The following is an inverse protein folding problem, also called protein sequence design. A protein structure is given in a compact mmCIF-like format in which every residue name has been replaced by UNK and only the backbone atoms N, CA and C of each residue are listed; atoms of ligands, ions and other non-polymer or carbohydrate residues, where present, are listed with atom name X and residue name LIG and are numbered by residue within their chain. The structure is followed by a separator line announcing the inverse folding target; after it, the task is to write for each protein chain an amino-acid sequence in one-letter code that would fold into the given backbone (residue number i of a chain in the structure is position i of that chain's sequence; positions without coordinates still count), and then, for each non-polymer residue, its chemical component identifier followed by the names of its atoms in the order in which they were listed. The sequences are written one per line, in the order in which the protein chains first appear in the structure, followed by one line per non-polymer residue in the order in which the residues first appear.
data_IF_313806307392
#
_entry.id   IF_313806307392
#
_cell.length_a   1.000
_cell.length_b   1.000
_cell.length_c   1.000
_cell.angle_alpha   90.00
_cell.angle_beta   90.00
_cell.angle_gamma   90.00
#
_symmetry.space_group_name_H-M   'P 1'
#
loop_
_entity.id
_entity.type
_entity.pdbx_description
1 polymer ?
#
# COMPACT_ATOMS: atom_id res chain seq x y z
N UNK A 1 19.00 1.71 -16.03
CA UNK A 1 18.51 3.18 -16.34
C UNK A 1 17.41 2.99 -16.96
N UNK A 2 17.87 2.44 -18.55
CA UNK A 2 17.12 2.78 -19.68
C UNK A 2 15.68 1.73 -19.62
N UNK A 3 16.51 0.55 -18.95
CA UNK A 3 15.52 -0.65 -19.35
C UNK A 3 14.39 -0.33 -17.73
N UNK A 4 14.75 0.60 -17.20
CA UNK A 4 13.84 0.67 -15.89
C UNK A 4 13.13 1.18 -15.57
N UNK A 5 13.24 2.18 -16.75
CA UNK A 5 12.19 3.29 -17.18
C UNK A 5 10.95 3.03 -18.27
N UNK A 6 11.20 1.85 -19.01
CA UNK A 6 10.49 0.97 -19.57
C UNK A 6 9.42 0.13 -19.08
N UNK A 7 10.44 -0.81 -17.75
CA UNK A 7 9.58 -1.55 -17.08
C UNK A 7 8.53 -0.72 -16.47
N UNK A 8 8.52 0.59 -15.55
CA UNK A 8 7.83 1.06 -14.98
C UNK A 8 6.56 1.96 -16.00
N UNK A 9 6.94 2.33 -17.41
CA UNK A 9 6.09 3.16 -18.25
C UNK A 9 5.39 1.86 -18.88
N UNK A 10 5.30 0.80 -18.94
CA UNK A 10 4.59 -0.42 -19.40
C UNK A 10 3.01 -0.67 -18.91
N UNK A 11 3.52 -0.19 -17.61
CA UNK A 11 1.54 0.34 -16.67
C UNK A 11 0.93 0.95 -17.56
N UNK A 12 1.92 2.14 -17.10
CA UNK A 12 0.89 3.73 -17.61
C UNK A 12 0.51 3.15 -19.34
N UNK A 13 1.28 2.59 -19.93
CA UNK A 13 0.18 2.96 -21.49
C UNK A 13 -0.40 1.70 -21.08
N UNK A 14 -0.56 0.63 -20.85
CA UNK A 14 -1.14 -0.56 -20.72
C UNK A 14 -2.58 -0.17 -20.20
N UNK A 15 -2.65 0.83 -19.01
CA UNK A 15 -3.96 0.77 -18.53
C UNK A 15 -3.95 2.50 -19.14
N UNK A 16 -3.80 2.98 -19.67
CA UNK A 16 -4.21 4.59 -20.58
C UNK A 16 -5.70 4.66 -20.88
N UNK A 17 -6.17 5.24 -20.07
CA UNK A 17 -7.57 5.68 -20.90
C UNK A 17 -8.62 4.94 -20.07
N UNK A 18 -8.25 4.21 -19.46
CA UNK A 18 -9.17 3.38 -18.11
C UNK A 18 -9.22 3.94 -17.41
N UNK A 19 -10.84 4.23 -17.20
CA UNK A 19 -11.71 4.84 -15.92
C UNK A 19 -11.45 4.59 -14.47
N UNK A 20 -10.95 3.11 -14.24
CA UNK A 20 -10.52 2.78 -12.81
C UNK A 20 -9.70 2.47 -12.20
N UNK A 21 -8.52 2.68 -13.65
CA UNK A 21 -7.40 2.10 -12.49
C UNK A 21 -6.59 3.37 -12.27
N UNK A 22 -5.99 3.19 -11.13
CA UNK A 22 -5.01 4.81 -10.71
C UNK A 22 -3.77 4.36 -11.03
N UNK A 23 -3.00 5.47 -11.41
CA UNK A 23 -2.11 5.26 -12.03
C UNK A 23 -1.20 5.78 -10.96
N UNK A 24 0.22 5.18 -10.18
CA UNK A 24 0.99 5.62 -8.98
C UNK A 24 1.81 6.91 -9.96
N UNK A 25 2.63 7.62 -8.83
CA UNK A 25 3.47 8.47 -8.87
C UNK A 25 4.63 7.81 -9.39
N UNK A 26 4.99 8.87 -10.95
CA UNK A 26 5.97 8.32 -11.26
C UNK A 26 7.44 8.01 -11.00
N UNK A 27 7.61 9.28 -9.96
CA UNK A 27 9.18 9.71 -9.41
C UNK A 27 9.33 8.93 -8.43
N UNK A 28 7.81 8.28 -7.13
CA UNK A 28 8.14 7.30 -6.55
C UNK A 28 8.14 5.94 -7.05
N UNK A 29 7.62 5.20 -8.03
CA UNK A 29 8.26 4.13 -8.90
C UNK A 29 10.16 4.43 -9.14
N UNK A 30 10.28 5.64 -9.28
CA UNK A 30 11.29 5.38 -9.68
C UNK A 30 12.58 5.25 -8.66
N UNK A 31 11.59 5.91 -7.35
CA UNK A 31 12.78 5.70 -6.21
C UNK A 31 12.16 4.32 -5.53
N UNK A 32 10.81 3.90 -5.69
CA UNK A 32 11.04 2.32 -5.06
C UNK A 32 11.47 1.22 -5.80
N UNK A 33 11.39 1.43 -7.13
CA UNK A 33 12.97 0.51 -7.57
C UNK A 33 14.47 0.62 -7.82
N UNK A 34 14.68 1.68 -7.27
CA UNK A 34 16.32 2.05 -6.87
C UNK A 34 16.68 1.53 -5.70
N UNK A 35 17.63 0.61 -5.96
CA UNK A 35 18.36 0.06 -4.79
C UNK A 35 19.47 0.55 -3.82
N UNK A 36 19.24 2.25 -4.39
CA UNK A 36 20.35 3.29 -3.33
C UNK A 36 19.32 3.91 -2.93
N UNK A 37 17.62 3.98 -2.89
CA UNK A 37 16.80 4.97 -2.26
C UNK A 37 15.92 3.92 -1.31
N UNK A 38 15.35 3.01 -2.15
CA UNK A 38 14.55 1.95 -1.44
C UNK A 38 15.14 1.57 0.06
N UNK A 39 14.87 1.39 1.16
CA UNK A 39 15.40 0.62 2.38
C UNK A 39 15.35 -0.62 2.37
N UNK A 40 13.81 -0.89 1.95
CA UNK A 40 13.55 -2.58 1.79
C UNK A 40 15.12 -3.20 1.17
N UNK A 41 15.98 -2.82 0.54
CA UNK A 41 16.79 -3.48 0.09
C UNK A 41 18.23 -3.55 1.09
N UNK A 42 17.98 -3.61 2.20
CA UNK A 42 18.22 -3.77 3.10
C UNK A 42 18.20 -5.45 3.30
N UNK A 43 16.97 -5.77 3.13
CA UNK A 43 16.87 -7.28 3.41
C UNK A 43 16.05 -8.04 1.98
N UNK A 44 15.68 -7.24 0.88
CA UNK A 44 15.24 -7.70 -0.13
C UNK A 44 16.53 -7.69 -1.00
N UNK A 45 16.05 -8.74 -1.92
CA UNK A 45 17.14 -9.21 -3.63
C UNK A 45 15.50 -8.63 -4.30
N UNK A 46 16.11 -8.43 -5.96
CA UNK A 46 15.08 -7.78 -6.71
C UNK A 46 15.57 -7.17 -8.24
N UNK A 47 15.16 -8.14 -8.96
CA UNK A 47 14.98 -8.01 -10.52
C UNK A 47 13.83 -7.69 -11.33
N UNK A 48 14.19 -7.26 -12.22
CA UNK A 48 13.19 -6.38 -13.01
C UNK A 48 13.19 -7.23 -14.78
N UNK A 49 12.11 -7.79 -15.30
CA UNK A 49 12.16 -8.10 -16.31
C UNK A 49 11.02 -7.93 -17.43
N UNK A 50 11.34 -7.70 -18.22
CA UNK A 50 10.43 -6.97 -19.55
C UNK A 50 9.86 -8.03 -20.59
N UNK A 51 8.86 -8.84 -20.71
CA UNK A 51 8.48 -9.53 -22.07
C UNK A 51 8.26 -8.79 -22.97
N UNK A 52 9.08 -9.01 -24.20
CA UNK A 52 8.92 -8.78 -25.79
C UNK A 52 8.07 -9.66 -26.77
N UNK A 53 7.67 -9.13 -27.87
CA UNK A 53 7.54 -9.46 -29.02
C UNK A 53 7.46 -9.04 -29.81
N UNK A 54 7.79 -9.10 -30.97
CA UNK A 54 8.09 -8.37 -32.11
C UNK A 54 8.73 -7.16 -31.89
N UNK A 55 9.94 -6.87 -30.63
CA UNK A 55 10.43 -5.87 -30.32
C UNK A 55 9.72 -4.73 -29.28
N UNK A 56 8.21 -5.22 -29.37
CA UNK A 56 7.16 -4.41 -28.93
C UNK A 56 7.51 -5.23 -27.14
N UNK A 57 7.28 -4.62 -25.98
CA UNK A 57 7.07 -4.92 -24.79
C UNK A 57 5.73 -5.17 -24.49
N UNK A 58 5.47 -6.39 -23.81
CA UNK A 58 3.94 -6.96 -24.04
C UNK A 58 3.77 -7.45 -22.67
N UNK A 59 4.79 -7.54 -21.89
CA UNK A 59 4.42 -7.53 -20.24
C UNK A 59 5.96 -7.07 -19.63
N UNK A 60 5.54 -7.05 -17.83
CA UNK A 60 6.88 -6.82 -16.83
C UNK A 60 6.22 -7.96 -15.88
N UNK A 61 7.41 -7.94 -14.73
CA UNK A 61 7.39 -8.40 -13.72
C UNK A 61 8.77 -8.14 -12.95
N UNK A 62 8.35 -7.92 -11.61
CA UNK A 62 9.53 -7.87 -10.70
C UNK A 62 9.40 -9.48 -9.46
N UNK A 63 10.44 -9.90 -10.14
CA UNK A 63 10.92 -11.01 -8.81
C UNK A 63 11.46 -11.06 -7.78
N UNK A 64 11.07 -10.76 -6.48
CA UNK A 64 11.53 -10.41 -5.33
C UNK A 64 11.88 -11.13 -4.09
N UNK A 65 12.94 -11.44 -3.37
CA UNK A 65 12.54 -12.23 -1.95
C UNK A 65 12.78 -11.41 -1.06
N UNK A 66 11.85 -11.09 0.11
CA UNK A 66 12.18 -10.64 1.14
C UNK A 66 12.70 -11.79 2.48
N UNK A 67 13.90 -11.79 2.55
CA UNK A 67 14.92 -11.95 3.29
C UNK A 67 14.11 -11.93 5.04
N UNK A 68 13.26 -10.82 5.08
CA UNK A 68 12.87 -10.68 6.52
C UNK A 68 11.80 -11.61 6.84
N UNK A 69 10.94 -11.76 5.96
CA UNK A 69 9.42 -12.45 5.62
C UNK A 69 9.64 -13.53 6.00
N UNK A 70 10.72 -13.80 4.67
CA UNK A 70 10.82 -15.60 4.60
C UNK A 70 11.60 -16.45 5.85
N UNK A 71 12.04 -15.61 6.59
CA UNK A 71 12.50 -15.91 8.33
C UNK A 71 11.13 -15.84 8.95
N UNK A 72 10.16 -15.02 9.23
CA UNK A 72 9.54 -14.88 10.21
C UNK A 72 8.34 -15.64 9.59
N UNK A 73 8.22 -15.90 8.70
CA UNK A 73 7.02 -17.17 8.63
C UNK A 73 7.66 -18.51 8.05
N UNK A 74 8.93 -18.81 7.99
CA UNK A 74 9.68 -20.27 8.07
C UNK A 74 9.67 -20.37 6.53
N UNK A 75 9.86 -19.74 5.69
CA UNK A 75 9.52 -20.11 4.11
C UNK A 75 10.65 -19.84 3.05
N UNK A 76 10.50 -20.61 2.09
CA UNK A 76 11.55 -20.37 1.08
C UNK A 76 10.96 -19.73 -0.34
N UNK A 77 9.92 -18.49 0.25
CA UNK A 77 8.97 -17.87 -1.08
C UNK A 77 10.02 -16.70 -1.61
N UNK A 78 9.75 -17.24 -3.26
CA UNK A 78 10.06 -15.75 -4.32
C UNK A 78 8.57 -15.15 -4.87
N UNK A 79 8.52 -14.06 -4.44
CA UNK A 79 7.59 -13.22 -4.68
C UNK A 79 7.24 -12.24 -6.57
N UNK A 80 6.33 -12.64 -7.03
CA UNK A 80 6.49 -12.10 -8.00
C UNK A 80 5.63 -11.03 -7.33
N UNK A 81 5.77 -9.35 -8.34
CA UNK A 81 5.12 -8.58 -7.89
C UNK A 81 5.30 -7.52 -9.26
N UNK A 82 4.46 -6.25 -9.10
CA UNK A 82 4.37 -5.28 -10.34
C UNK A 82 4.17 -6.26 -11.43
N UNK A 83 3.29 -7.33 -12.18
CA UNK A 83 3.29 -8.18 -13.18
C UNK A 83 2.22 -7.21 -13.51
N UNK A 84 2.46 -6.86 -15.07
CA UNK A 84 1.45 -6.72 -15.91
C UNK A 84 1.90 -7.73 -17.24
N UNK A 85 0.66 -7.98 -18.05
CA UNK A 85 0.75 -8.37 -19.81
C UNK A 85 -0.51 -7.83 -20.18
N UNK A 86 -0.22 -8.50 -21.41
CA UNK A 86 -1.54 -8.64 -22.35
C UNK A 86 -2.42 -10.01 -22.36
N UNK A 87 -3.29 -9.61 -22.33
CA UNK A 87 -3.82 -11.10 -22.66
C UNK A 87 -3.97 -12.03 -23.48
N UNK A 88 -2.37 -12.93 -23.40
CA UNK A 88 -1.62 -13.98 -23.85
C UNK A 88 -1.01 -14.72 -22.87
N UNK A 89 -1.65 -16.25 -22.94
CA UNK A 89 -1.08 -17.13 -21.98
C UNK A 89 0.62 -17.21 -22.34
N UNK A 90 0.65 -16.98 -23.39
CA UNK A 90 2.35 -17.20 -24.13
C UNK A 90 3.28 -16.30 -22.92
N UNK A 91 2.88 -14.83 -22.83
CA UNK A 91 3.60 -14.29 -21.92
C UNK A 91 3.23 -14.37 -20.67
N UNK A 92 1.99 -14.55 -20.07
CA UNK A 92 2.18 -14.49 -18.39
C UNK A 92 2.56 -15.86 -18.09
N UNK A 93 3.15 -16.90 -19.07
CA UNK A 93 3.85 -18.28 -18.81
C UNK A 93 5.09 -17.93 -18.79
N UNK A 94 6.16 -17.38 -19.67
CA UNK A 94 6.97 -16.92 -19.39
C UNK A 94 7.43 -15.74 -18.76
N UNK A 95 6.61 -15.13 -17.77
CA UNK A 95 7.03 -13.99 -16.67
C UNK A 95 7.27 -14.89 -15.99
N UNK A 96 5.88 -15.70 -15.50
CA UNK A 96 5.84 -16.67 -13.89
C UNK A 96 7.12 -17.62 -14.33
N UNK A 97 7.45 -18.31 -15.22
CA UNK A 97 8.22 -18.88 -15.54
C UNK A 97 9.97 -18.55 -15.35
N UNK A 98 10.31 -16.86 -15.31
CA UNK A 98 11.30 -16.41 -15.37
C UNK A 98 11.42 -16.33 -13.73
N UNK A 99 10.43 -15.55 -13.02
CA UNK A 99 10.25 -15.28 -11.74
C UNK A 99 10.87 -16.98 -11.05
N UNK A 100 9.99 -18.11 -11.65
CA UNK A 100 10.47 -19.10 -11.13
C UNK A 100 11.95 -19.82 -11.12
N UNK A 101 12.30 -19.56 -12.53
CA UNK A 101 14.05 -19.49 -12.69
C UNK A 101 14.83 -18.70 -11.67
N UNK A 102 14.23 -17.44 -11.76
CA UNK A 102 15.34 -16.66 -10.78
C UNK A 102 15.55 -17.23 -9.21
N UNK A 103 13.84 -17.36 -8.57
CA UNK A 103 14.12 -17.62 -7.20
C UNK A 103 14.68 -19.16 -6.79
N UNK A 104 14.32 -20.18 -7.79
CA UNK A 104 15.21 -21.08 -7.81
C UNK A 104 16.77 -21.27 -7.94
N UNK A 105 17.71 -20.27 -8.48
CA UNK A 105 18.75 -20.02 -9.08
C UNK A 105 19.31 -19.73 -7.44
N UNK A 106 18.26 -19.13 -6.59
CA UNK A 106 18.40 -18.57 -4.98
C UNK A 106 17.90 -19.19 -4.48
N UNK A 107 17.54 -20.66 -4.46
CA UNK A 107 17.34 -21.26 -3.31
C UNK A 107 15.83 -21.23 -2.91
N UNK A 108 15.32 -20.78 -3.43
CA UNK A 108 13.55 -20.82 -3.03
C UNK A 108 12.93 -21.61 -3.65
N UNK A 109 11.97 -22.08 -2.71
CA UNK A 109 11.19 -23.38 -3.53
C UNK A 109 9.27 -23.07 -3.52
N UNK A 110 9.00 -22.03 -3.45
CA UNK A 110 7.66 -21.52 -3.54
C UNK A 110 8.11 -20.48 -4.45
N UNK A 111 7.02 -20.18 -4.77
CA UNK A 111 6.29 -18.92 -5.93
C UNK A 111 4.72 -17.97 -4.53
N UNK A 112 4.84 -17.04 -4.53
CA UNK A 112 3.71 -16.20 -4.17
C UNK A 112 3.65 -14.88 -4.41
N UNK A 113 2.46 -14.65 -4.89
CA UNK A 113 2.20 -12.86 -5.40
C UNK A 113 1.07 -12.57 -5.74
N UNK A 114 0.52 -11.82 -6.49
CA UNK A 114 0.82 -10.71 -6.26
C UNK A 114 2.00 -9.80 -5.04
N UNK A 115 3.37 -9.88 -4.65
CA UNK A 115 3.43 -9.03 -3.76
C UNK A 115 4.86 -7.83 -4.00
N UNK A 116 4.74 -7.09 -3.30
CA UNK A 116 5.58 -6.21 -2.96
C UNK A 116 7.35 -6.46 -2.49
N UNK A 117 8.01 -5.28 -2.41
CA UNK A 117 9.03 -5.57 -1.47
C UNK A 117 8.45 -5.51 0.09
N UNK A 118 7.28 -5.26 0.68
CA UNK A 118 6.84 -5.20 1.92
C UNK A 118 5.54 -4.95 1.50
N UNK A 119 4.29 -5.17 2.75
CA UNK A 119 2.91 -4.78 3.21
C UNK A 119 2.61 -3.24 3.03
N UNK A 120 3.56 -2.12 2.65
CA UNK A 120 3.61 -0.84 2.23
C UNK A 120 3.16 -0.84 0.63
N UNK A 121 3.69 -1.74 -0.13
CA UNK A 121 3.52 -1.66 -1.59
C UNK A 121 1.95 -2.29 -2.05
N UNK A 122 1.27 -2.20 -3.43
CA UNK A 122 0.52 -2.86 -3.40
C UNK A 122 0.66 -4.73 -3.24
N UNK A 123 -0.53 -4.77 -3.14
CA UNK A 123 -0.70 -6.96 -2.78
C UNK A 123 -1.72 -7.19 -3.13
N UNK A 124 -1.91 -7.92 -3.80
CA UNK A 124 -2.43 -8.83 -4.39
C UNK A 124 -2.96 -9.16 -5.93
N UNK A 125 -4.33 -9.40 -6.41
CA UNK A 125 -5.10 -9.36 -7.47
C UNK A 125 -6.27 -9.42 -7.69
N UNK A 126 -6.69 -8.28 -8.40
CA UNK A 126 -8.17 -7.54 -8.53
C UNK A 126 -8.50 -8.68 -9.15
N UNK A 127 -9.92 -9.41 -8.23
CA UNK A 127 -10.65 -10.44 -8.75
C UNK A 127 -12.77 -10.15 -9.07
N UNK A 128 -13.05 -8.68 -7.85
CA UNK A 128 -13.99 -8.11 -7.95
C UNK A 128 -14.06 -6.64 -7.72
N UNK A 129 -14.72 -5.96 -8.39
CA UNK A 129 -14.65 -4.36 -8.43
C UNK A 129 -14.28 -3.65 -9.71
N UNK A 130 -13.94 -4.91 -10.80
CA UNK A 130 -13.34 -3.77 -11.89
C UNK A 130 -14.27 -3.03 -12.39
N UNK A 131 -15.67 -2.21 -12.24
CA UNK A 131 -15.87 -1.57 -12.66
C UNK A 131 -15.87 -0.21 -11.35
N UNK A 132 -15.28 -0.34 -10.30
CA UNK A 132 -14.74 0.98 -9.18
C UNK A 132 -13.50 1.50 -9.31
N UNK A 133 -13.24 2.75 -9.17
CA UNK A 133 -12.13 3.19 -9.05
C UNK A 133 -11.56 2.85 -8.31
N UNK A 134 -10.10 2.40 -8.38
CA UNK A 134 -9.10 2.32 -7.66
C UNK A 134 -8.81 3.78 -6.70
N UNK A 135 -8.41 2.83 -5.33
CA UNK A 135 -7.61 3.75 -4.52
C UNK A 135 -6.08 4.06 -5.09
N UNK A 136 -5.35 4.99 -4.23
CA UNK A 136 -3.77 5.08 -4.58
C UNK A 136 -2.94 4.02 -3.41
N UNK A 137 -3.64 3.20 -2.86
CA UNK A 137 -3.14 2.12 -2.23
C UNK A 137 -3.29 0.70 -2.82
N UNK A 138 -4.65 0.69 -3.75
CA UNK A 138 -4.93 -0.53 -3.93
C UNK A 138 -4.80 -1.00 -5.61
N UNK A 139 -4.46 -2.07 -6.05
CA UNK A 139 -4.26 -2.14 -7.32
C UNK A 139 -5.89 -2.21 -8.19
N UNK A 140 -5.05 -2.17 -9.85
CA UNK A 140 -6.23 -2.76 -10.87
C UNK A 140 -5.61 -3.33 -11.69
N UNK A 141 -6.28 -4.63 -12.30
CA UNK A 141 -6.27 -5.17 -13.12
C UNK A 141 -7.17 -5.85 -13.98
N UNK A 142 -6.75 -6.01 -15.42
CA UNK A 142 -7.80 -7.12 -15.45
C UNK A 142 -8.32 -8.17 -15.66
N UNK A 143 -9.49 -8.40 -16.13
CA UNK A 143 -10.23 -9.68 -15.41
C UNK A 143 -9.83 -10.53 -15.63
N UNK A 144 -9.07 -10.76 -17.13
CA UNK A 144 -7.79 -12.15 -17.52
C UNK A 144 -7.36 -12.50 -16.45
N UNK A 145 -6.48 -11.56 -15.70
CA UNK A 145 -5.12 -11.72 -15.08
C UNK A 145 -5.48 -13.06 -13.65
N UNK A 146 -6.57 -13.17 -13.13
CA UNK A 146 -6.88 -14.25 -12.23
C UNK A 146 -6.83 -15.64 -12.97
N UNK A 147 -7.57 -15.71 -14.27
CA UNK A 147 -7.87 -17.24 -14.91
C UNK A 147 -6.80 -17.38 -15.91
N UNK A 148 -5.47 -16.40 -15.58
CA UNK A 148 -4.38 -16.98 -15.91
C UNK A 148 -3.18 -17.31 -15.27
N UNK A 149 -3.55 -16.97 -13.90
CA UNK A 149 -2.99 -17.55 -12.79
C UNK A 149 -3.33 -18.86 -12.60
N UNK A 150 -4.68 -19.19 -12.26
CA UNK A 150 -5.29 -20.38 -11.96
C UNK A 150 -4.99 -20.94 -13.20
N UNK A 151 -4.77 -21.38 -14.88
CA UNK A 151 -4.37 -22.13 -15.67
C UNK A 151 -3.07 -22.42 -15.22
N UNK A 152 -1.84 -21.40 -14.50
CA UNK A 152 -0.71 -21.78 -14.18
C UNK A 152 -0.51 -22.44 -13.01
N UNK A 153 -1.84 -22.95 -12.51
CA UNK A 153 -1.59 -23.73 -11.45
C UNK A 153 -1.51 -23.16 -9.98
N UNK A 154 -1.62 -21.63 -10.13
CA UNK A 154 -1.56 -20.74 -9.19
C UNK A 154 -3.12 -21.28 -8.37
N UNK A 155 -2.97 -21.55 -6.81
CA UNK A 155 -4.34 -21.63 -6.05
C UNK A 155 -4.16 -20.66 -4.90
N UNK A 156 -5.74 -19.54 -4.75
CA UNK A 156 -5.50 -18.80 -3.57
C UNK A 156 -5.42 -18.90 -2.38
N UNK A 157 -4.32 -18.04 -1.47
CA UNK A 157 -3.77 -18.21 -0.64
C UNK A 157 -4.37 -17.14 0.50
N UNK A 158 -4.66 -15.80 0.40
CA UNK A 158 -5.15 -14.96 1.38
C UNK A 158 -6.42 -14.27 0.04
N UNK A 159 -7.11 -13.29 1.31
CA UNK A 159 -8.49 -12.46 0.27
C UNK A 159 -7.74 -10.75 1.05
N UNK A 160 -8.00 -9.87 0.35
CA UNK A 160 -8.00 -8.67 0.65
C UNK A 160 -9.15 -7.63 0.55
N UNK A 161 -10.00 -6.97 1.45
CA UNK A 161 -11.34 -6.78 1.28
C UNK A 161 -10.78 -5.09 1.36
N UNK A 162 -12.07 -4.10 0.37
CA UNK A 162 -11.61 -3.27 0.39
C UNK A 162 -13.42 -2.50 0.84
N UNK A 163 -13.28 -1.54 1.76
CA UNK A 163 -15.26 -1.20 1.93
C UNK A 163 -15.27 0.13 1.59
N UNK A 164 -16.24 0.49 0.97
CA UNK A 164 -16.70 1.99 0.47
C UNK A 164 -18.15 1.90 2.05
N UNK A 165 -17.50 2.96 2.32
CA UNK A 165 -18.53 3.59 3.61
C UNK A 165 -18.73 5.14 3.35
N UNK A 166 -20.10 5.15 3.69
CA UNK A 166 -21.21 6.25 3.14
C UNK A 166 -21.33 6.95 4.88
N UNK A 167 -20.73 7.96 4.66
CA UNK A 167 -20.67 8.73 5.73
C UNK A 167 -21.95 9.36 6.18
N UNK A 168 -22.88 8.93 7.44
CA UNK A 168 -24.02 9.52 7.51
C UNK A 168 -23.67 11.51 7.97
N UNK A 169 -24.65 12.32 7.51
CA UNK A 169 -24.58 13.57 7.94
C UNK A 169 -24.37 14.10 9.41
N UNK A 170 -24.96 12.96 10.28
CA UNK A 170 -24.37 13.07 11.41
C UNK A 170 -24.08 11.57 12.28
N UNK A 171 -22.78 12.03 12.76
CA UNK A 171 -22.77 10.86 14.05
C UNK A 171 -24.20 10.04 14.26
N UNK A 172 -23.95 8.71 14.54
CA UNK A 172 -25.33 8.44 15.73
C UNK A 172 -24.89 8.73 17.48
N UNK A 173 -25.74 8.84 17.95
CA UNK A 173 -25.70 9.05 19.20
C UNK A 173 -25.39 8.10 19.85
N UNK A 174 -25.58 6.57 19.17
CA UNK A 174 -24.96 5.25 19.66
C UNK A 174 -23.72 5.26 19.55
N UNK A 175 -23.16 5.85 18.65
CA UNK A 175 -21.31 5.69 18.48
C UNK A 175 -20.82 6.55 19.34
N UNK A 176 -21.53 7.98 19.33
CA UNK A 176 -21.04 9.22 20.52
C UNK A 176 -20.87 8.57 22.03
N UNK A 177 -21.81 7.88 22.60
CA UNK A 177 -22.23 7.09 23.56
C UNK A 177 -21.32 5.93 23.67
N UNK A 178 -21.01 5.31 22.56
CA UNK A 178 -19.99 4.54 22.90
C UNK A 178 -18.69 5.15 22.84
N UNK A 179 -18.52 6.17 22.74
CA UNK A 179 -16.93 6.36 22.29
C UNK A 179 -16.37 7.12 23.59
N UNK A 180 -17.94 7.98 24.22
CA UNK A 180 -17.90 8.17 25.88
C UNK A 180 -17.37 7.30 26.61
N UNK A 181 -18.18 6.17 26.61
CA UNK A 181 -18.24 5.39 27.63
C UNK A 181 -16.75 4.72 27.65
N UNK A 182 -16.43 3.98 26.42
CA UNK A 182 -14.69 3.48 26.29
C UNK A 182 -13.69 4.07 26.90
N UNK A 183 -14.03 5.45 25.75
CA UNK A 183 -12.85 6.13 26.69
C UNK A 183 -12.84 6.78 28.30
N UNK A 184 -13.60 6.96 28.72
CA UNK A 184 -13.92 6.70 30.13
C UNK A 184 -13.26 5.17 30.83
N UNK A 185 -13.79 3.94 30.61
CA UNK A 185 -13.42 2.59 31.10
C UNK A 185 -11.98 2.73 30.83
N UNK A 186 -11.32 2.97 30.01
CA UNK A 186 -9.77 2.55 29.49
C UNK A 186 -9.31 3.93 29.90
N UNK A 187 -9.98 5.13 29.87
CA UNK A 187 -9.09 6.44 30.65
C UNK A 187 -8.27 6.58 29.69
N UNK A 188 -8.56 6.91 28.64
CA UNK A 188 -8.38 7.31 27.02
C UNK A 188 -8.00 8.34 26.71
N UNK A 189 -6.89 9.27 26.21
CA UNK A 189 -6.95 10.65 25.98
C UNK A 189 -7.08 10.68 23.96
N UNK A 190 -7.66 11.21 23.36
CA UNK A 190 -7.55 11.64 22.11
C UNK A 190 -6.65 12.85 22.23
N UNK A 191 -5.46 12.85 21.20
CA UNK A 191 -4.65 13.88 20.98
C UNK A 191 -4.84 14.31 19.55
N UNK A 192 -4.83 15.89 19.49
CA UNK A 192 -4.64 16.22 18.10
C UNK A 192 -3.99 17.34 18.05
N UNK A 193 -2.90 17.18 16.86
CA UNK A 193 -1.68 17.92 16.76
C UNK A 193 -2.08 19.10 15.47
N UNK A 194 -1.42 20.32 15.78
CA UNK A 194 -1.31 21.16 14.66
C UNK A 194 -0.16 21.53 13.81
N UNK A 195 0.85 20.85 14.35
CA UNK A 195 2.32 20.85 14.00
C UNK A 195 2.46 19.83 13.24
N UNK A 196 3.01 19.15 11.86
CA UNK A 196 3.24 18.00 12.09
C UNK A 196 4.77 17.39 12.35
N UNK A 197 5.58 19.06 12.48
CA UNK A 197 7.00 18.37 12.82
C UNK A 197 6.93 18.14 14.74
N UNK A 198 5.98 18.24 14.98
CA UNK A 198 5.99 18.35 16.99
C UNK A 198 5.21 17.07 16.79
N UNK A 199 4.09 16.02 16.24
CA UNK A 199 3.76 14.74 15.90
C UNK A 199 4.83 14.38 15.33
N UNK A 200 6.20 14.17 14.36
CA UNK A 200 6.88 13.71 14.35
C UNK A 200 7.98 12.94 15.60
N UNK A 201 8.37 14.39 16.23
CA UNK A 201 8.87 14.18 17.12
C UNK A 201 8.67 13.37 18.56
N UNK A 202 7.08 13.93 18.65
CA UNK A 202 6.42 13.20 20.28
C UNK A 202 6.38 11.80 19.68
N UNK A 203 5.51 11.75 18.58
CA UNK A 203 5.19 9.95 18.37
C UNK A 203 5.43 9.45 16.58
N UNK A 204 6.17 10.34 15.87
CA UNK A 204 6.33 9.78 15.01
C UNK A 204 6.89 8.18 14.87
N UNK A 205 8.10 7.98 15.90
CA UNK A 205 8.62 6.74 16.05
C UNK A 205 7.57 5.79 16.40
N UNK A 206 7.17 6.03 17.53
CA UNK A 206 5.51 5.37 18.24
C UNK A 206 4.56 4.73 17.33
N UNK A 207 4.41 5.66 16.22
CA UNK A 207 3.27 5.47 15.49
C UNK A 207 3.81 3.72 14.97
N UNK A 208 4.89 3.93 14.32
CA UNK A 208 5.35 2.82 13.77
C UNK A 208 5.94 1.77 14.63
N UNK A 209 6.00 1.55 15.56
CA UNK A 209 6.05 0.87 16.70
C UNK A 209 5.10 0.09 16.89
N UNK A 210 3.78 0.85 16.98
CA UNK A 210 2.70 0.32 17.08
C UNK A 210 2.09 -0.67 15.92
N UNK A 211 2.41 0.17 14.86
CA UNK A 211 1.91 -0.22 13.54
C UNK A 211 3.05 -1.58 13.63
N UNK A 212 3.98 -2.02 13.30
CA UNK A 212 4.74 -3.21 13.88
C UNK A 212 4.45 -4.34 14.72
N UNK A 213 4.24 -3.90 15.99
CA UNK A 213 3.27 -4.81 16.78
C UNK A 213 1.69 -4.99 16.38
N UNK A 214 1.09 -4.04 16.05
CA UNK A 214 -0.65 -4.40 15.44
C UNK A 214 -0.83 -5.19 14.19
N UNK A 215 0.05 -5.34 13.42
CA UNK A 215 0.41 -5.63 11.94
C UNK A 215 1.33 -6.75 12.17
N UNK A 216 1.96 -7.37 12.97
CA UNK A 216 2.55 -8.40 13.23
C UNK A 216 1.96 -10.00 12.70
N UNK A 217 0.69 -9.95 13.52
CA UNK A 217 -0.20 -11.68 12.69
C UNK A 217 -0.53 -11.13 11.48
N UNK A 218 -0.98 -10.23 10.33
CA UNK A 218 -0.98 -10.17 9.48
C UNK A 218 -0.83 -10.96 8.46
N UNK A 219 -1.00 -11.56 7.05
CA UNK A 219 -0.26 -12.38 6.27
C UNK A 219 0.48 -11.26 5.74
N UNK A 220 2.09 -12.06 5.55
CA UNK A 220 2.74 -11.73 4.90
C UNK A 220 3.46 -10.76 5.50
N UNK A 221 3.13 -10.22 6.72
CA UNK A 221 3.44 -8.55 7.13
C UNK A 221 5.03 -9.05 7.71
N UNK A 222 6.25 -8.38 7.25
CA UNK A 222 7.44 -8.06 7.69
C UNK A 222 7.49 -6.84 8.42
N UNK A 223 8.31 -6.78 9.40
CA UNK A 223 8.39 -5.61 10.26
C UNK A 223 9.15 -4.16 9.89
N UNK A 224 8.94 -3.40 9.96
CA UNK A 224 9.84 -1.94 9.36
C UNK A 224 10.99 -1.88 10.11
N UNK A 225 11.86 -1.70 9.39
CA UNK A 225 13.28 -1.52 9.82
C UNK A 225 13.37 0.28 10.09
N UNK A 226 14.02 0.53 11.01
CA UNK A 226 14.65 2.34 11.63
C UNK A 226 14.64 2.69 10.21
N UNK A 227 15.36 2.65 9.18
CA UNK A 227 15.79 3.19 8.30
C UNK A 227 14.47 3.60 7.22
N UNK A 228 13.64 2.44 7.08
CA UNK A 228 11.75 2.84 6.60
C UNK A 228 11.24 3.17 7.35
N UNK A 229 11.29 3.43 8.65
CA UNK A 229 10.37 4.28 9.52
C UNK A 229 10.98 5.63 9.01
N UNK A 230 11.83 5.96 9.24
CA UNK A 230 12.83 7.41 9.05
C UNK A 230 12.61 8.21 7.58
N UNK A 231 12.16 7.24 6.79
CA UNK A 231 11.76 7.23 5.51
C UNK A 231 10.41 7.68 5.30
N UNK A 232 9.87 7.18 5.86
CA UNK A 232 7.63 7.24 5.64
C UNK A 232 7.33 8.11 6.98
N UNK A 233 8.35 8.52 7.70
CA UNK A 233 8.29 9.78 8.18
C UNK A 233 8.47 11.01 7.85
N UNK A 234 9.38 10.79 7.08
CA UNK A 234 9.60 12.42 6.19
C UNK A 234 9.40 12.46 5.03
N UNK A 235 8.47 11.08 4.30
CA UNK A 235 7.69 11.31 3.14
C UNK A 235 6.25 11.60 3.46
N UNK A 236 6.00 10.78 4.58
CA UNK A 236 4.00 11.03 4.22
C UNK A 236 3.61 12.68 5.79
N UNK A 237 4.45 12.39 6.68
CA UNK A 237 4.16 13.68 7.63
C UNK A 237 3.65 15.02 6.91
N UNK A 238 4.39 15.35 6.12
CA UNK A 238 4.25 16.82 5.18
C UNK A 238 3.02 16.69 4.43
N UNK A 239 2.38 15.96 4.29
CA UNK A 239 1.61 16.00 3.37
C UNK A 239 -0.02 15.68 3.76
N UNK A 240 -0.24 14.95 5.10
CA UNK A 240 -0.88 14.42 5.84
C UNK A 240 -1.94 16.16 6.61
N UNK A 241 -3.14 15.59 6.63
CA UNK A 241 -3.96 16.74 7.16
C UNK A 241 -3.66 16.71 8.46
N UNK A 242 -3.45 16.90 9.50
CA UNK A 242 -3.17 16.57 11.14
C UNK A 242 -4.64 16.79 11.36
N UNK A 243 -6.14 17.25 11.22
CA UNK A 243 -6.71 17.43 11.42
C UNK A 243 -7.58 15.71 11.10
N UNK A 244 -7.19 15.18 10.14
CA UNK A 244 -7.40 13.58 9.56
C UNK A 244 -6.31 12.83 10.41
N UNK A 245 -5.29 13.39 11.57
CA UNK A 245 -4.59 12.10 11.92
C UNK A 245 -5.04 11.98 13.88
N UNK A 246 -5.93 10.90 14.62
CA UNK A 246 -6.07 10.48 14.93
C UNK A 246 -5.53 10.28 16.11
N UNK A 247 -4.70 10.22 17.39
CA UNK A 247 -3.32 9.36 18.10
C UNK A 247 -4.54 9.63 19.48
N UNK A 248 -4.87 8.02 19.97
CA UNK A 248 -4.99 7.67 21.32
C UNK A 248 -3.92 7.37 21.80
N UNK A 249 -4.20 7.95 23.41
CA UNK A 249 -3.01 7.30 24.80
C UNK A 249 -3.80 7.05 25.69
N UNK A 250 -3.66 6.34 26.52
CA UNK A 250 -3.43 5.78 28.24
C UNK A 250 -3.14 7.07 29.08
N UNK A 251 -3.24 6.44 29.92
CA UNK A 251 -3.33 7.48 31.26
C UNK A 251 -1.94 7.63 31.45
N UNK A 252 -0.72 7.06 30.88
CA UNK A 252 0.52 7.11 31.15
C UNK A 252 1.35 7.85 29.66
N UNK A 253 0.56 8.50 29.06
CA UNK A 253 0.56 9.33 27.23
C UNK A 253 1.15 8.58 26.26
N UNK A 254 1.07 6.59 26.67
CA UNK A 254 1.66 5.55 25.74
C UNK A 254 0.49 5.59 24.68
N UNK A 255 0.75 5.44 23.67
CA UNK A 255 0.35 5.39 22.31
C UNK A 255 -0.76 4.00 22.37
N UNK A 256 -2.07 4.33 22.17
CA UNK A 256 -3.11 2.67 22.23
C UNK A 256 -3.54 2.40 21.03
N UNK A 257 -3.23 3.83 20.24
CA UNK A 257 -4.48 3.71 19.00
C UNK A 257 -3.77 5.12 18.24
N UNK A 258 -3.66 4.90 16.31
CA UNK A 258 -3.45 5.62 15.79
C UNK A 258 -4.46 5.62 15.02
N UNK A 259 -4.87 6.42 13.93
CA UNK A 259 -6.07 6.63 12.71
C UNK A 259 -5.70 7.52 11.47
N UNK A 260 -5.38 7.67 10.72
CA UNK A 260 -4.66 8.35 9.20
C UNK A 260 -5.47 8.34 7.97
N UNK A 261 -6.42 9.23 7.96
CA UNK A 261 -7.06 9.07 6.86
C UNK A 261 -6.53 10.72 5.97
N UNK A 262 -7.18 10.97 4.52
CA UNK A 262 -6.49 11.64 3.42
C UNK A 262 -7.75 11.67 2.64
N UNK A 263 -7.44 13.01 1.57
CA UNK A 263 -8.60 13.34 0.74
C UNK A 263 -8.32 12.05 -0.18
N UNK A 264 -9.56 11.32 -1.11
CA UNK A 264 -8.51 10.65 -2.24
C UNK A 264 -7.74 10.97 -2.94
N UNK A 265 -6.90 10.53 -3.29
CA UNK A 265 -5.98 11.31 -4.46
C UNK A 265 -6.02 10.58 -6.14
N UNK A 266 -6.77 9.58 -6.12
CA UNK A 266 -7.14 8.55 -7.22
C UNK A 266 -7.40 9.80 -8.67
N UNK A 267 -9.07 10.27 -8.84
CA UNK A 267 -8.79 11.51 -10.02
C UNK A 267 -7.56 12.38 -9.93
N UNK A 268 -7.19 13.05 -9.12
CA UNK A 268 -5.99 13.46 -9.20
C UNK A 268 -4.60 12.77 -10.22
N UNK A 269 -4.51 11.83 -9.48
CA UNK A 269 -3.35 10.64 -10.19
C UNK A 269 -3.85 10.56 -11.53
N UNK A 270 -5.12 9.98 -11.38
CA UNK A 270 -5.83 9.61 -13.24
C UNK A 270 -5.27 11.09 -13.84
N UNK A 271 -5.76 12.12 -13.70
CA UNK A 271 -5.70 13.28 -14.68
C UNK A 271 -4.10 14.35 -15.04
N UNK A 272 -3.52 13.41 -13.70
CA UNK A 272 -1.57 13.62 -13.90
C UNK A 272 -1.14 12.73 -14.76
N UNK A 273 -1.86 11.51 -15.09
CA UNK A 273 -1.26 10.26 -15.92
C UNK A 273 0.01 9.67 -14.43
N UNK A 274 -0.04 10.00 -13.01
CA UNK A 274 0.48 9.57 -12.42
C UNK A 274 2.32 10.81 -12.51
N UNK A 275 2.37 11.75 -13.07
CA UNK A 275 3.27 12.89 -13.11
C UNK A 275 2.66 13.67 -12.53
N UNK A 276 4.22 14.65 -11.99
CA UNK A 276 4.31 15.83 -11.24
C UNK A 276 4.17 16.93 -12.38
N UNK A 277 4.91 16.89 -13.13
CA UNK A 277 5.47 17.77 -14.15
C UNK A 277 4.76 17.15 -15.35
N UNK A 278 3.93 18.76 -16.16
CA UNK A 278 4.19 20.04 -15.81
C UNK A 278 2.98 20.41 -14.58
N UNK A 279 1.98 19.75 -14.91
CA UNK A 279 0.72 20.60 -13.99
C UNK A 279 0.15 19.61 -12.89
N UNK A 280 0.49 18.36 -12.77
CA UNK A 280 0.36 17.19 -11.98
C UNK A 280 0.22 17.76 -10.46
N UNK A 281 1.14 18.36 -10.04
CA UNK A 281 1.73 19.25 -8.81
C UNK A 281 0.31 19.81 -8.77
N UNK A 282 -0.43 20.62 -9.70
CA UNK A 282 -1.65 21.47 -9.46
C UNK A 282 -2.52 20.47 -8.64
N UNK A 283 -2.85 19.44 -9.81
CA UNK A 283 -4.27 18.53 -9.03
C UNK A 283 -3.89 17.96 -7.85
N UNK A 284 -2.72 17.63 -7.57
CA UNK A 284 -2.64 17.34 -6.25
C UNK A 284 -2.71 18.22 -5.28
N UNK A 285 -1.87 19.32 -5.50
CA UNK A 285 -2.70 20.42 -4.27
C UNK A 285 -4.19 20.25 -3.94
N UNK A 286 -4.58 20.60 -5.17
CA UNK A 286 -6.07 21.01 -5.01
C UNK A 286 -6.67 19.74 -4.62
N UNK A 287 -6.36 18.53 -4.91
CA UNK A 287 -7.18 17.44 -4.37
C UNK A 287 -6.68 17.51 -2.40
N UNK A 288 -5.37 17.72 -2.05
CA UNK A 288 -5.16 17.70 -1.00
C UNK A 288 -5.33 18.89 0.22
N UNK A 289 -5.55 20.58 -0.23
CA UNK A 289 -6.01 21.29 0.27
C UNK A 289 -7.06 21.92 0.00
N UNK A 290 -7.75 22.04 -1.37
CA UNK A 290 -9.29 21.87 -1.58
C UNK A 290 -10.30 21.10 -1.02
N UNK A 291 -10.21 20.86 0.23
CA UNK A 291 -10.52 19.82 1.35
C UNK A 291 -12.21 20.10 1.49
N UNK A 292 -12.70 20.94 1.49
CA UNK A 292 -14.37 21.40 1.15
C UNK A 292 -15.13 20.64 0.15
N UNK A 293 -14.16 20.07 -0.84
CA UNK A 293 -14.98 19.42 -2.09
C UNK A 293 -14.82 18.05 -1.93
N UNK A 294 -13.75 17.34 -1.23
CA UNK A 294 -13.47 16.03 -1.13
C UNK A 294 -14.78 14.91 -1.11
N UNK A 295 -15.02 14.38 -1.93
CA UNK A 295 -16.07 13.74 -1.90
C UNK A 295 -15.64 12.16 -1.32
N UNK A 296 -14.40 12.03 -1.64
CA UNK A 296 -14.27 10.71 -0.64
C UNK A 296 -13.16 10.48 -0.10
N UNK A 297 -12.63 10.12 0.72
CA UNK A 297 -11.63 9.90 2.11
C UNK A 297 -11.01 8.54 1.92
N UNK A 298 -9.78 8.44 1.75
CA UNK A 298 -9.05 7.00 2.12
C UNK A 298 -8.67 6.70 3.54
N UNK A 299 -9.10 5.88 3.86
CA UNK A 299 -8.41 5.47 5.29
C UNK A 299 -7.08 4.51 5.15
N UNK A 300 -6.37 5.47 5.56
CA UNK A 300 -5.00 4.99 4.78
C UNK A 300 -4.51 4.08 5.90
N UNK A 301 -4.07 4.18 7.14
CA UNK A 301 -3.87 3.62 8.45
C UNK A 301 -4.83 3.40 9.42
N UNK A 302 -5.03 2.07 10.20
CA UNK A 302 -5.67 2.12 11.60
C UNK A 302 -4.89 0.91 12.06
N UNK A 303 -4.00 1.78 13.54
CA UNK A 303 -3.71 0.83 14.03
C UNK A 303 -4.09 0.88 15.61
N UNK A 304 -4.24 -0.23 16.58
CA UNK A 304 -5.26 -0.36 18.00
C UNK A 304 -3.89 -1.35 18.34
N UNK A 305 -3.19 -1.09 19.56
CA UNK A 305 -2.42 -2.01 20.39
C UNK A 305 -3.05 -3.18 20.89
N UNK A 306 -2.13 -4.39 20.29
CA UNK A 306 -3.05 -5.79 20.44
C UNK A 306 -3.50 -5.67 22.10
N UNK A 307 -3.73 -5.64 22.96
CA UNK A 307 -4.29 -5.67 24.67
C UNK A 307 -5.45 -4.79 24.30
N UNK A 308 -5.26 -3.88 23.33
CA UNK A 308 -6.54 -2.90 23.33
C UNK A 308 -7.31 -3.62 21.95
N UNK A 309 -7.58 -4.17 20.88
CA UNK A 309 -7.93 -4.72 20.51
C UNK A 309 -9.27 -5.69 20.91
N UNK A 310 -10.38 -5.70 20.17
CA UNK A 310 -11.92 -5.73 20.26
C UNK A 310 -12.72 -4.65 21.71
N UNK A 311 -11.89 -4.12 22.25
CA UNK A 311 -12.32 -3.31 22.88
C UNK A 311 -13.10 -2.54 22.62
N UNK A 312 -13.38 -2.21 21.20
CA UNK A 312 -14.15 -1.03 20.48
C UNK A 312 -13.22 0.84 20.55
N UNK A 313 -11.71 0.53 20.64
CA UNK A 313 -10.91 1.58 20.81
C UNK A 313 -11.08 2.56 19.34
N UNK A 314 -11.43 1.27 18.46
CA UNK A 314 -11.65 2.59 17.08
C UNK A 314 -12.42 2.76 16.88
N UNK A 315 -13.82 3.09 17.82
CA UNK A 315 -14.97 4.00 17.72
C UNK A 315 -14.32 5.64 18.51
N UNK A 316 -13.33 5.42 18.51
CA UNK A 316 -12.63 6.56 19.04
C UNK A 316 -11.76 7.07 18.07
N UNK A 317 -11.68 6.95 17.14
CA UNK A 317 -10.90 7.32 15.58
C UNK A 317 -12.19 8.16 14.57
#
# INVERSE_FOLDING_TARGET
KRELKKFIRFNYRMYKGNPYSVPDLYDDMLNTFNKKKNAAFEFCEADYFLAYRDDKIVGRVAAIINNQANKKWECKNVRFGWIDFIDDPEVSSALIKTVEEWGKERGMTHIAGPLGFTDFDAEGMLIEGFDQLSTMATIYNYPYYPVHMEKLGFEKDADWVEYKIYIPDAIPDKHKRISELIQRKYNLKIKKYTSGRKIAKDYGQKIFELMNEAYSPLYGYSPLTQRQIDQYVKMYLPILDLRMVTLITDANDELVCVGISMPSLAEALQKSNGRLLPLGWFYLLKALFMKRRAKMLDLLLVAVKPEYQNKGVNALL
#
